data_IF_525480825928
#
_entry.id   IF_525480825928
#
_cell.length_a   1.000
_cell.length_b   1.000
_cell.length_c   1.000
_cell.angle_alpha   90.00
_cell.angle_beta   90.00
_cell.angle_gamma   90.00
#
_symmetry.space_group_name_H-M   'P 1'
#
loop_
_entity.id
_entity.type
_entity.pdbx_description
1 polymer ?
#
# COMPACT_ATOMS: atom_id res chain seq x y z
N UNK A 1 -7.19 10.81 5.32
CA UNK A 1 -7.61 10.05 4.09
C UNK A 1 -6.85 9.01 4.25
N UNK A 2 -6.80 7.75 4.46
CA UNK A 2 -6.64 6.23 4.06
C UNK A 2 -6.18 5.74 2.70
N UNK A 3 -4.92 5.89 2.28
CA UNK A 3 -4.63 5.28 0.94
C UNK A 3 -3.89 3.86 1.09
N UNK A 4 -3.93 3.03 0.70
CA UNK A 4 -3.72 1.88 0.21
C UNK A 4 -2.35 1.72 -1.05
N UNK A 5 -1.51 1.68 -0.88
CA UNK A 5 -0.40 1.80 -2.24
C UNK A 5 -0.02 0.61 -2.15
N UNK A 6 -0.31 0.12 -3.38
CA UNK A 6 0.34 -1.31 -3.79
C UNK A 6 1.55 -1.07 -4.20
N UNK A 7 2.22 -2.45 -4.20
CA UNK A 7 3.94 -2.09 -5.31
C UNK A 7 4.94 -1.09 -4.29
N UNK A 8 4.67 -1.15 -2.83
CA UNK A 8 5.07 0.30 -2.76
C UNK A 8 6.95 0.66 -2.40
N UNK A 9 7.40 -1.09 -2.54
CA UNK A 9 8.51 -1.29 -2.52
C UNK A 9 9.25 -0.86 -3.80
N UNK A 10 8.19 -0.86 -4.73
CA UNK A 10 8.89 -1.10 -6.29
C UNK A 10 9.45 0.39 -6.65
N UNK A 11 10.11 1.08 -7.94
CA UNK A 11 10.65 2.17 -8.36
C UNK A 11 9.54 2.95 -8.33
N UNK A 12 8.40 3.19 -9.06
CA UNK A 12 7.39 4.59 -8.68
C UNK A 12 6.45 4.30 -7.44
N UNK A 13 6.65 3.30 -6.69
CA UNK A 13 5.82 2.87 -5.31
C UNK A 13 6.61 3.99 -4.28
N UNK A 14 7.69 3.46 -4.36
CA UNK A 14 8.92 4.20 -3.27
C UNK A 14 8.99 5.37 -3.84
N UNK A 15 8.87 6.58 -4.93
CA UNK A 15 8.56 7.61 -5.00
C UNK A 15 7.26 8.29 -4.68
N UNK A 16 6.07 7.74 -5.16
CA UNK A 16 4.47 7.99 -4.54
C UNK A 16 4.46 7.91 -3.29
N UNK A 17 5.13 6.97 -2.39
CA UNK A 17 5.12 6.81 -1.04
C UNK A 17 5.38 8.06 -0.40
N UNK A 18 6.55 8.20 -0.95
CA UNK A 18 7.66 9.62 -0.66
C UNK A 18 6.66 11.13 -0.45
N UNK A 19 6.16 11.28 -1.73
CA UNK A 19 5.26 12.28 -2.29
C UNK A 19 3.83 11.97 -0.99
N UNK A 20 3.30 11.12 -0.96
CA UNK A 20 1.87 10.98 -0.38
C UNK A 20 2.08 11.11 1.23
N UNK A 21 3.39 10.41 1.43
CA UNK A 21 3.06 10.56 2.91
C UNK A 21 3.14 11.78 3.98
N UNK A 22 3.61 12.83 3.09
CA UNK A 22 3.84 13.89 3.99
C UNK A 22 2.07 14.39 4.44
N UNK A 23 1.22 13.82 3.64
CA UNK A 23 0.00 14.42 3.71
C UNK A 23 -1.20 13.38 4.64
N UNK A 24 -0.88 12.52 3.89
CA UNK A 24 -1.77 11.01 4.18
C UNK A 24 -1.12 9.77 4.89
N UNK A 25 -2.53 9.39 5.41
CA UNK A 25 -2.18 7.89 5.87
C UNK A 25 -1.93 6.80 4.90
N UNK A 26 -0.42 6.31 4.65
CA UNK A 26 -0.21 5.55 3.45
C UNK A 26 -0.10 4.11 4.36
N UNK A 27 -0.86 3.08 3.45
CA UNK A 27 -0.91 1.83 4.02
C UNK A 27 -0.43 1.03 2.71
N UNK A 28 0.38 0.32 3.02
CA UNK A 28 1.62 -0.59 2.25
C UNK A 28 0.87 -1.57 1.77
N UNK A 29 0.87 -2.04 0.40
CA UNK A 29 0.30 -4.15 0.43
C UNK A 29 1.67 -4.08 -0.66
N UNK A 30 2.76 -5.03 -0.21
CA UNK A 30 3.45 -5.98 -0.99
C UNK A 30 3.85 -7.03 -0.87
N UNK A 31 4.77 -8.18 -1.40
CA UNK A 31 4.97 -9.38 -1.34
C UNK A 31 5.68 -9.54 -0.30
N UNK A 32 6.53 -8.44 0.17
CA UNK A 32 7.22 -8.44 1.55
C UNK A 32 7.64 -6.93 1.78
N UNK A 33 7.99 -7.13 3.28
CA UNK A 33 8.53 -5.66 3.71
C UNK A 33 7.53 -4.35 3.86
N UNK A 34 6.28 -4.89 3.79
CA UNK A 34 5.13 -3.61 4.05
C UNK A 34 4.18 -4.09 5.01
N UNK A 35 3.13 -3.20 5.17
CA UNK A 35 1.81 -3.05 6.16
C UNK A 35 1.47 -4.51 5.81
N UNK A 36 1.09 -4.53 4.56
CA UNK A 36 0.30 -5.85 4.16
C UNK A 36 1.23 -6.33 3.32
N UNK A 37 1.92 -8.12 3.90
CA UNK A 37 2.59 -8.83 3.14
C UNK A 37 1.56 -9.56 2.31
N UNK A 38 1.03 -9.12 1.26
CA UNK A 38 0.27 -9.98 0.27
C UNK A 38 0.62 -10.43 -1.02
N UNK A 39 0.38 -11.29 -1.77
CA UNK A 39 0.75 -11.95 -2.89
C UNK A 39 -0.61 -11.74 -3.71
N UNK A 40 -0.74 -10.57 -4.22
CA UNK A 40 -2.33 -10.68 -5.36
C UNK A 40 -2.53 -11.41 -6.21
N UNK A 41 -1.54 -12.58 -6.43
CA UNK A 41 -1.29 -13.43 -7.43
C UNK A 41 -1.73 -14.43 -6.86
N UNK A 42 -1.89 -14.91 -5.28
CA UNK A 42 -1.96 -15.66 -4.83
C UNK A 42 -3.86 -16.19 -4.44
N UNK A 43 -3.73 -15.12 -3.34
CA UNK A 43 -5.14 -15.10 -2.14
C UNK A 43 -5.56 -13.42 -2.44
N UNK A 44 -7.37 -13.17 -2.02
CA UNK A 44 -7.59 -11.74 -2.02
C UNK A 44 -7.16 -11.34 -0.64
N UNK A 45 -6.35 -10.25 -0.14
CA UNK A 45 -6.40 -9.46 0.78
C UNK A 45 -7.82 -9.39 1.47
N UNK A 46 -7.61 -9.51 2.66
CA UNK A 46 -8.56 -9.33 3.93
C UNK A 46 -8.50 -7.89 4.63
N UNK A 47 -8.90 -7.01 4.13
CA UNK A 47 -8.75 -5.78 4.96
C UNK A 47 -9.42 -5.42 6.15
N UNK A 48 -9.30 -5.00 7.22
CA UNK A 48 -9.60 -4.69 8.80
C UNK A 48 -10.21 -3.29 8.47
N UNK A 49 -10.23 -2.50 7.31
CA UNK A 49 -9.60 -1.26 7.61
C UNK A 49 -10.38 -0.25 6.12
N UNK A 50 -11.08 0.67 5.94
CA UNK A 50 -11.12 0.94 4.79
C UNK A 50 -10.38 2.44 4.36
N UNK A 51 -10.25 2.21 2.91
CA UNK A 51 -9.68 3.34 2.10
C UNK A 51 -10.39 3.81 1.66
N UNK A 52 -10.08 5.23 0.66
CA UNK A 52 -9.90 6.44 0.41
C UNK A 52 -9.92 5.99 -1.29
N UNK A 53 -9.19 5.71 -1.47
CA UNK A 53 -7.83 5.74 -2.78
C UNK A 53 -6.74 4.14 -2.51
N UNK A 54 -6.88 3.75 -3.53
CA UNK A 54 -6.33 2.57 -3.70
C UNK A 54 -5.28 2.81 -5.04
#
# INVERSE_FOLDING_TARGET
MNILLTGANGFLGSAIKKELAENYNIITLSRSNSFYNVSLEKEIPDFNQEFDLI
#
